data_IF_126442794411
#
_entry.id   IF_126442794411
#
_cell.length_a   1.000
_cell.length_b   1.000
_cell.length_c   1.000
_cell.angle_alpha   90.00
_cell.angle_beta   90.00
_cell.angle_gamma   90.00
#
_symmetry.space_group_name_H-M   'P 1'
#
loop_
_entity.id
_entity.type
_entity.pdbx_description
1 polymer ?
#
# COMPACT_ATOMS: atom_id res chain seq x y z
N UNK A 1 35.20 11.75 -7.97
CA UNK A 1 34.19 12.62 -7.86
C UNK A 1 32.99 11.74 -6.51
N UNK A 2 33.19 12.50 -5.08
CA UNK A 2 32.54 12.62 -3.97
C UNK A 2 30.98 13.29 -4.03
N UNK A 3 29.78 12.52 -4.01
CA UNK A 3 28.85 12.90 -4.12
C UNK A 3 27.58 12.39 -3.02
N UNK A 4 27.46 13.06 -2.37
CA UNK A 4 26.36 13.05 -1.04
C UNK A 4 25.02 13.23 -1.66
N UNK A 5 24.15 12.36 -1.12
CA UNK A 5 22.60 12.59 -1.43
C UNK A 5 21.99 12.35 -0.49
N UNK A 6 21.26 14.06 -0.18
CA UNK A 6 21.13 14.02 1.01
C UNK A 6 19.23 13.96 0.52
N UNK A 7 18.49 13.67 2.08
CA UNK A 7 17.14 13.50 2.14
C UNK A 7 16.73 12.94 3.59
N UNK A 8 15.74 13.66 3.44
CA UNK A 8 14.33 13.11 4.66
C UNK A 8 14.27 11.66 4.58
N UNK A 9 14.25 11.11 2.91
CA UNK A 9 13.43 9.73 2.53
C UNK A 9 12.45 9.35 3.49
N UNK A 10 11.63 10.40 3.50
CA UNK A 10 9.87 10.37 4.43
C UNK A 10 9.11 10.62 3.54
N UNK A 11 8.02 9.55 3.03
CA UNK A 11 8.77 8.46 2.87
C UNK A 11 9.67 7.75 1.95
N UNK A 12 10.30 6.64 1.88
CA UNK A 12 11.24 6.01 0.99
C UNK A 12 9.83 5.35 -0.09
N UNK A 13 9.89 6.02 -1.41
CA UNK A 13 9.35 5.13 -2.57
C UNK A 13 10.42 4.50 -3.31
N UNK A 14 9.42 3.58 -4.00
CA UNK A 14 10.19 2.78 -5.07
C UNK A 14 11.07 3.89 -6.55
N UNK A 15 11.20 5.01 -6.53
CA UNK A 15 11.81 5.76 -7.04
C UNK A 15 13.28 6.04 -6.18
N UNK A 16 12.94 6.45 -5.23
CA UNK A 16 14.20 6.39 -4.35
C UNK A 16 15.23 5.36 -4.33
N UNK A 17 14.52 4.42 -4.15
CA UNK A 17 14.99 3.09 -4.23
C UNK A 17 15.67 2.32 -4.89
N UNK A 18 15.14 2.88 -6.26
CA UNK A 18 15.56 2.40 -7.70
C UNK A 18 16.93 3.18 -7.55
N UNK A 19 17.20 4.62 -7.27
CA UNK A 19 17.87 5.50 -7.58
C UNK A 19 19.32 4.79 -6.64
N UNK A 20 18.63 4.62 -5.61
CA UNK A 20 20.12 4.18 -4.69
C UNK A 20 20.65 2.21 -4.37
N UNK A 21 20.10 1.75 -5.23
CA UNK A 21 20.38 0.27 -6.09
C UNK A 21 21.26 0.80 -6.97
N UNK A 22 21.55 1.82 -8.19
CA UNK A 22 21.90 1.89 -8.89
C UNK A 22 22.42 3.32 -9.30
N UNK A 23 23.30 4.07 -8.12
CA UNK A 23 23.49 5.75 -8.02
C UNK A 23 23.87 6.09 -9.53
N UNK A 24 24.92 4.95 -10.09
CA UNK A 24 26.13 5.53 -10.90
C UNK A 24 25.33 5.62 -12.34
N UNK A 25 24.17 4.95 -12.51
CA UNK A 25 22.98 5.11 -13.56
C UNK A 25 22.49 6.31 -14.01
N UNK A 26 22.63 7.14 -13.16
CA UNK A 26 22.53 8.43 -12.71
C UNK A 26 23.09 9.98 -12.77
N UNK A 27 24.52 9.23 -12.17
CA UNK A 27 25.89 10.37 -12.06
C UNK A 27 27.14 9.62 -13.10
N UNK A 28 28.03 10.25 -12.64
CA UNK A 28 29.02 10.08 -13.55
C UNK A 28 29.58 8.51 -12.58
N UNK A 29 30.19 7.06 -13.24
CA UNK A 29 30.19 6.22 -13.10
C UNK A 29 31.59 5.77 -11.92
N UNK A 30 32.22 6.79 -12.32
CA UNK A 30 33.85 6.76 -11.16
C UNK A 30 33.17 7.61 -10.05
N UNK A 31 31.76 7.97 -9.43
CA UNK A 31 32.17 8.98 -8.14
C UNK A 31 31.69 7.73 -7.42
N UNK A 32 32.14 8.29 -5.98
CA UNK A 32 31.06 7.43 -4.70
C UNK A 32 30.17 8.41 -4.33
N UNK A 33 28.93 7.39 -3.77
CA UNK A 33 27.82 8.24 -3.77
C UNK A 33 27.87 7.91 -2.02
N UNK A 34 27.62 8.71 -1.14
CA UNK A 34 27.84 8.49 0.11
C UNK A 34 25.84 9.32 0.27
N UNK A 35 24.96 8.82 0.86
CA UNK A 35 23.42 9.03 1.82
C UNK A 35 24.25 9.94 3.09
N UNK A 36 23.62 11.28 3.22
CA UNK A 36 22.71 11.74 4.51
C UNK A 36 21.79 11.81 4.51
N UNK A 37 20.98 10.81 5.96
CA UNK A 37 19.80 10.79 6.48
C UNK A 37 19.24 12.11 6.84
N UNK A 38 18.73 12.81 6.76
CA UNK A 38 17.94 14.04 7.52
C UNK A 38 17.15 13.62 8.68
N UNK A 39 17.26 13.91 9.77
CA UNK A 39 16.56 13.78 11.04
C UNK A 39 15.08 13.59 11.18
N UNK A 40 14.73 15.11 10.62
CA UNK A 40 13.26 15.16 10.17
C UNK A 40 12.53 14.12 9.40
N UNK A 41 11.13 14.45 10.20
CA UNK A 41 10.36 13.18 9.35
C UNK A 41 9.26 12.62 10.14
N UNK A 42 8.60 12.14 9.63
CA UNK A 42 6.97 11.75 10.43
C UNK A 42 7.14 10.09 10.92
N UNK A 43 8.27 9.89 9.37
CA UNK A 43 8.95 8.14 10.01
C UNK A 43 9.95 7.94 10.79
N UNK A 44 10.04 7.83 12.03
CA UNK A 44 10.90 7.78 12.64
C UNK A 44 12.52 7.67 12.39
N UNK A 45 13.84 8.38 12.57
CA UNK A 45 14.89 7.93 11.94
C UNK A 45 15.23 6.82 12.14
N UNK A 46 15.05 6.18 12.97
CA UNK A 46 15.64 4.67 13.03
C UNK A 46 14.80 3.75 11.98
N UNK A 47 13.71 3.78 12.50
CA UNK A 47 12.97 3.06 10.70
C UNK A 47 13.45 3.44 9.24
N UNK A 48 13.75 4.80 9.36
CA UNK A 48 14.47 4.74 8.06
C UNK A 48 15.99 4.29 7.76
N UNK A 49 16.75 4.73 8.38
CA UNK A 49 17.83 4.06 8.92
C UNK A 49 17.60 2.89 8.71
N UNK A 50 17.16 1.97 9.17
CA UNK A 50 16.56 0.57 8.59
C UNK A 50 16.56 0.16 7.54
N UNK A 51 15.28 1.31 6.94
CA UNK A 51 15.42 0.84 5.80
C UNK A 51 16.49 1.28 4.61
N UNK A 52 17.63 2.47 4.88
CA UNK A 52 18.70 2.65 4.26
C UNK A 52 19.34 1.48 4.33
N UNK A 53 19.21 0.80 4.94
CA UNK A 53 20.45 -0.46 5.30
C UNK A 53 20.98 -1.32 4.52
N UNK A 54 19.40 -1.80 3.90
CA UNK A 54 19.49 -2.18 2.97
C UNK A 54 20.54 -2.04 1.11
N UNK A 55 21.20 -0.70 1.55
CA UNK A 55 21.79 -0.42 -0.14
C UNK A 55 23.57 -0.28 0.67
N UNK A 56 24.27 -0.78 -0.30
CA UNK A 56 25.54 -0.61 0.03
C UNK A 56 26.14 0.28 0.16
N UNK A 57 25.57 1.57 0.52
CA UNK A 57 26.21 2.79 0.49
C UNK A 57 26.49 3.28 1.83
N UNK A 58 27.60 3.65 1.64
CA UNK A 58 28.27 4.95 3.21
C UNK A 58 26.86 5.87 3.37
N UNK A 59 26.70 6.00 4.53
CA UNK A 59 25.44 6.58 5.35
C UNK A 59 25.66 7.35 6.29
N UNK A 60 25.14 8.43 6.42
CA UNK A 60 24.97 9.36 7.86
C UNK A 60 23.86 9.84 8.27
N UNK A 61 23.69 9.86 9.49
CA UNK A 61 22.38 10.58 10.10
C UNK A 61 22.99 11.83 9.98
N UNK A 62 22.39 13.32 9.72
CA UNK A 62 22.97 14.28 10.29
C UNK A 62 21.13 14.91 10.58
N UNK A 63 21.17 16.45 11.36
CA UNK A 63 20.56 17.30 11.24
C UNK A 63 20.94 18.25 10.60
N UNK A 64 19.27 19.07 10.58
CA UNK A 64 19.49 20.10 9.36
C UNK A 64 20.52 21.01 9.18
N UNK A 65 20.82 21.40 10.74
CA UNK A 65 22.01 22.30 10.91
C UNK A 65 23.27 21.96 10.51
N UNK A 66 23.74 20.83 10.26
CA UNK A 66 25.00 19.47 9.72
C UNK A 66 24.87 20.04 8.33
N UNK A 67 23.93 20.40 7.88
CA UNK A 67 24.39 20.37 6.28
C UNK A 67 25.14 21.23 5.29
N UNK A 68 25.03 22.32 5.61
CA UNK A 68 26.25 23.47 5.42
C UNK A 68 27.20 22.96 5.78
N UNK A 69 27.99 22.57 6.28
CA UNK A 69 29.44 21.90 7.03
C UNK A 69 29.94 21.07 6.16
N UNK A 70 29.01 19.53 6.17
CA UNK A 70 28.62 18.58 5.32
C UNK A 70 28.85 17.88 4.35
N UNK A 71 27.63 19.36 3.59
CA UNK A 71 28.11 19.74 2.27
C UNK A 71 29.19 20.45 1.46
N UNK A 72 30.69 20.77 2.42
CA UNK A 72 31.53 21.05 2.22
C UNK A 72 32.78 20.46 1.89
N UNK A 73 32.52 19.11 2.24
CA UNK A 73 33.15 17.83 1.93
C UNK A 73 33.31 17.13 0.62
N UNK A 74 32.36 17.34 -0.12
CA UNK A 74 31.61 16.48 -1.24
C UNK A 74 31.94 17.55 -2.66
N UNK A 75 32.25 16.96 -3.66
CA UNK A 75 32.01 17.97 -4.55
C UNK A 75 30.42 18.37 -5.20
N UNK A 76 29.79 16.91 -4.91
CA UNK A 76 28.53 17.33 -5.46
C UNK A 76 27.59 17.41 -4.40
N UNK A 77 26.30 17.70 -4.20
CA UNK A 77 25.26 17.36 -3.19
C UNK A 77 23.94 16.70 -4.00
N UNK A 78 23.30 15.39 -4.16
CA UNK A 78 22.05 15.17 -4.80
C UNK A 78 21.27 15.91 -3.96
N UNK A 79 20.10 16.45 -4.19
CA UNK A 79 18.56 16.69 -3.14
C UNK A 79 17.67 16.55 -4.59
N UNK A 80 16.81 15.72 -3.90
CA UNK A 80 15.21 15.60 -4.13
C UNK A 80 14.76 16.86 -4.78
N UNK A 81 14.48 17.25 -6.09
CA UNK A 81 13.82 18.85 -6.56
C UNK A 81 12.59 18.98 -5.23
N UNK A 82 11.92 18.23 -4.80
CA UNK A 82 10.57 18.54 -3.55
C UNK A 82 11.48 18.79 -2.59
N UNK A 83 12.54 18.23 -2.19
CA UNK A 83 12.83 18.84 -0.62
C UNK A 83 13.97 19.75 -0.82
N UNK A 84 14.45 20.22 -2.21
CA UNK A 84 15.31 21.47 -1.94
C UNK A 84 15.08 22.79 -1.58
N UNK A 85 13.72 23.48 -1.98
CA UNK A 85 13.41 24.45 -1.20
C UNK A 85 13.51 24.14 0.38
N UNK A 86 13.57 23.35 0.98
CA UNK A 86 13.77 23.27 2.64
C UNK A 86 15.63 23.18 2.96
N UNK A 87 16.30 23.14 2.25
CA UNK A 87 17.93 23.02 2.23
C UNK A 87 18.11 24.16 1.10
N UNK A 88 18.14 24.95 0.56
CA UNK A 88 18.72 25.76 -0.45
C UNK A 88 19.44 26.65 -0.27
N UNK A 89 19.38 26.76 1.44
CA UNK A 89 20.10 27.88 1.93
C UNK A 89 21.72 27.81 2.41
N UNK A 90 21.23 26.65 2.69
CA UNK A 90 22.55 25.58 3.33
C UNK A 90 23.67 24.63 2.48
N UNK A 91 23.41 25.34 1.20
CA UNK A 91 24.18 24.22 0.03
C UNK A 91 24.40 25.05 -0.79
N UNK A 92 25.53 25.23 -1.14
CA UNK A 92 26.08 26.20 -2.77
C UNK A 92 25.02 25.82 -3.70
N UNK A 93 25.20 26.42 -4.39
CA UNK A 93 24.10 25.93 -5.66
C UNK A 93 24.87 26.03 -6.71
N UNK A 94 26.24 25.56 -7.15
CA UNK A 94 27.28 25.56 -7.90
C UNK A 94 27.43 24.03 -7.59
N UNK A 95 27.22 23.13 -6.50
CA UNK A 95 27.29 21.95 -5.92
C UNK A 95 26.14 21.54 -6.48
N UNK A 96 25.35 21.62 -6.31
CA UNK A 96 23.73 21.23 -6.22
C UNK A 96 23.42 20.18 -7.73
N UNK A 97 22.97 19.00 -7.52
CA UNK A 97 22.60 18.60 -8.38
C UNK A 97 20.93 17.74 -8.58
N UNK A 98 19.89 18.54 -8.53
CA UNK A 98 18.54 18.18 -8.02
C UNK A 98 18.34 16.76 -9.26
N UNK A 99 17.54 15.58 -8.44
CA UNK A 99 16.53 14.37 -8.52
C UNK A 99 15.51 14.22 -8.44
N UNK A 100 14.86 14.12 -10.02
CA UNK A 100 13.27 14.14 -10.10
C UNK A 100 12.99 13.93 -11.25
N UNK A 101 11.38 14.56 -11.21
CA UNK A 101 10.60 14.03 -12.66
C UNK A 101 11.14 15.37 -13.88
N UNK A 102 10.79 15.11 -15.06
CA UNK A 102 10.65 16.39 -15.91
C UNK A 102 9.87 17.36 -15.84
N UNK A 103 8.43 17.27 -14.63
CA UNK A 103 7.89 18.17 -14.53
C UNK A 103 8.66 19.12 -13.38
N UNK A 104 9.16 18.65 -12.53
CA UNK A 104 9.98 19.14 -11.35
C UNK A 104 11.34 19.83 -12.07
N UNK A 105 11.49 19.23 -12.98
CA UNK A 105 12.57 19.88 -14.00
C UNK A 105 12.66 21.12 -14.86
N UNK A 106 11.20 21.67 -14.58
CA UNK A 106 10.40 22.88 -15.21
C UNK A 106 11.25 23.91 -14.39
N UNK A 107 10.70 23.57 -13.13
CA UNK A 107 10.42 25.04 -11.97
C UNK A 107 11.85 25.22 -11.79
N UNK A 108 13.11 24.29 -11.94
CA UNK A 108 14.77 24.31 -11.73
C UNK A 108 15.46 24.29 -12.98
N UNK A 109 14.64 25.09 -13.98
CA UNK A 109 15.97 25.10 -15.38
C UNK A 109 17.20 25.58 -15.32
N UNK A 110 17.62 26.38 -14.16
CA UNK A 110 19.04 26.87 -13.80
C UNK A 110 19.75 25.94 -12.90
N UNK A 111 19.34 24.95 -12.70
CA UNK A 111 20.25 23.96 -11.81
C UNK A 111 20.29 22.71 -12.85
N UNK A 112 21.76 21.87 -12.61
CA UNK A 112 21.66 20.83 -12.85
C UNK A 112 21.15 19.77 -12.61
N UNK A 113 20.17 18.76 -12.93
CA UNK A 113 19.50 18.17 -13.31
C UNK A 113 19.05 16.96 -13.14
N UNK A 114 19.37 15.86 -12.60
CA UNK A 114 18.95 14.09 -12.84
C UNK A 114 17.43 14.15 -12.94
N UNK A 115 17.34 13.40 -14.37
CA UNK A 115 16.17 13.05 -14.62
C UNK A 115 15.56 11.86 -13.97
N UNK A 116 14.36 11.64 -13.55
CA UNK A 116 14.13 10.18 -13.09
C UNK A 116 12.82 9.76 -13.73
N UNK A 117 12.33 8.78 -14.27
CA UNK A 117 10.86 8.53 -15.22
C UNK A 117 9.74 8.41 -14.27
N UNK A 118 9.58 8.97 -12.73
CA UNK A 118 8.56 8.97 -11.92
C UNK A 118 8.31 10.21 -11.44
N UNK A 119 6.85 10.27 -11.00
CA UNK A 119 6.70 11.71 -10.26
C UNK A 119 6.92 11.14 -8.63
N UNK A 120 7.86 11.96 -8.02
CA UNK A 120 8.38 11.71 -6.59
C UNK A 120 7.66 11.96 -5.88
N UNK A 121 7.43 13.51 -6.31
CA UNK A 121 6.42 14.28 -5.20
C UNK A 121 5.16 14.02 -5.16
N UNK A 122 4.60 13.63 -6.33
CA UNK A 122 3.67 12.88 -6.18
C UNK A 122 3.10 11.43 -5.49
N UNK A 123 4.61 10.53 -5.89
CA UNK A 123 4.35 9.62 -5.26
C UNK A 123 4.18 9.30 -3.42
N UNK A 124 4.87 10.61 -3.28
CA UNK A 124 5.38 10.59 -2.00
C UNK A 124 4.27 11.17 -1.16
N UNK A 125 3.00 12.21 -2.22
CA UNK A 125 2.03 12.83 -1.42
C UNK A 125 0.94 12.00 -1.48
N UNK A 126 0.75 11.09 -2.24
CA UNK A 126 -0.39 10.18 -2.55
C UNK A 126 -0.20 8.99 -1.22
N UNK A 127 0.99 8.69 -1.36
CA UNK A 127 0.90 7.77 0.05
C UNK A 127 1.18 8.18 1.57
N UNK A 128 1.33 9.69 1.62
CA UNK A 128 0.89 9.77 2.75
C UNK A 128 -0.59 10.27 3.26
N UNK A 129 -0.71 10.77 1.54
CA UNK A 129 -2.77 10.62 1.78
C UNK A 129 -3.57 9.30 1.76
N UNK A 130 -2.68 7.95 1.79
CA UNK A 130 -2.92 6.94 1.53
C UNK A 130 -4.05 6.45 0.46
N UNK A 131 -3.76 7.79 -0.48
CA UNK A 131 -4.48 7.21 -1.93
C UNK A 131 -3.89 6.34 -3.13
N UNK A 132 -2.43 6.27 -3.34
CA UNK A 132 -1.91 5.15 -3.70
C UNK A 132 -0.61 5.29 -3.04
N UNK A 133 0.06 3.41 -3.49
CA UNK A 133 1.12 3.30 -2.87
C UNK A 133 2.54 3.33 -3.90
N UNK A 134 3.41 3.64 -3.77
CA UNK A 134 4.44 3.04 -4.48
C UNK A 134 5.80 2.99 -3.78
N UNK A 135 5.53 1.75 -2.79
CA UNK A 135 6.67 1.95 -1.62
C UNK A 135 6.58 -0.10 -1.54
N UNK A 136 7.97 -0.41 -1.58
CA UNK A 136 8.53 -1.52 -0.86
C UNK A 136 7.95 -1.67 0.35
N UNK A 137 7.89 -3.30 0.68
CA UNK A 137 6.88 -4.17 1.55
C UNK A 137 7.31 -3.82 2.54
N UNK A 138 8.89 -3.77 2.95
CA UNK A 138 9.36 -2.86 3.95
C UNK A 138 9.40 -1.42 4.61
N UNK A 139 9.21 -0.70 3.58
CA UNK A 139 8.47 0.75 3.59
C UNK A 139 6.75 0.46 4.07
N UNK A 140 6.18 -0.62 3.81
CA UNK A 140 5.09 -0.31 3.97
C UNK A 140 4.75 -0.57 5.33
N UNK A 141 5.55 -1.87 5.75
CA UNK A 141 5.60 -2.66 7.82
C UNK A 141 6.10 -1.41 7.96
N UNK A 142 7.10 -0.36 7.94
CA UNK A 142 7.35 0.36 8.61
C UNK A 142 6.47 1.38 9.43
N UNK A 143 5.26 1.94 8.04
CA UNK A 143 4.49 3.01 8.15
C UNK A 143 3.51 2.20 9.01
N UNK A 144 3.12 0.77 8.91
CA UNK A 144 2.18 -0.04 9.63
C UNK A 144 2.51 0.27 11.06
N UNK A 145 3.73 -0.23 10.81
CA UNK A 145 3.88 0.04 12.62
C UNK A 145 4.53 0.96 13.38
N UNK A 146 4.12 2.15 12.66
CA UNK A 146 4.61 3.64 13.31
C UNK A 146 3.34 4.31 13.21
N UNK A 147 2.26 3.53 12.64
CA UNK A 147 0.63 4.26 12.65
C UNK A 147 1.13 5.73 11.89
N UNK A 148 1.56 6.53 10.96
CA UNK A 148 1.97 7.42 10.31
C UNK A 148 1.32 7.73 9.12
N UNK A 149 0.99 8.85 8.69
CA UNK A 149 0.10 9.10 7.50
C UNK A 149 -1.06 9.24 7.59
N UNK A 150 -1.85 8.28 6.79
CA UNK A 150 -3.45 8.34 6.55
C UNK A 150 -3.73 7.47 7.80
N UNK A 151 -2.55 6.58 8.20
CA UNK A 151 -3.34 5.67 9.45
C UNK A 151 -4.10 5.86 10.17
N UNK A 152 -3.93 7.24 10.91
CA UNK A 152 -4.51 7.34 12.02
C UNK A 152 -6.38 7.94 11.78
N UNK A 153 -6.37 8.35 10.60
CA UNK A 153 -7.50 8.58 9.98
C UNK A 153 -8.44 7.84 10.00
N UNK A 154 -7.65 6.61 9.31
CA UNK A 154 -8.05 5.14 9.11
C UNK A 154 -8.41 4.39 10.23
N UNK A 155 -7.58 4.51 11.49
CA UNK A 155 -8.33 3.87 12.48
C UNK A 155 -9.16 4.81 13.65
N UNK A 156 -9.29 5.54 12.94
CA UNK A 156 -10.58 6.34 13.88
C UNK A 156 -11.67 6.26 13.57
N UNK A 157 -11.76 5.29 12.32
CA UNK A 157 -13.37 4.83 12.18
C UNK A 157 -13.79 3.06 12.63
N UNK A 158 -12.67 2.28 13.21
CA UNK A 158 -12.87 0.96 13.13
C UNK A 158 -12.01 0.57 14.55
N UNK A 159 -12.43 -0.04 15.23
CA UNK A 159 -11.80 -0.78 16.55
C UNK A 159 -10.84 -1.34 16.55
N UNK A 160 -9.95 -1.36 17.31
CA UNK A 160 -8.67 -1.66 17.20
C UNK A 160 -8.35 -2.99 16.79
N UNK A 161 -9.29 -4.42 16.88
CA UNK A 161 -9.34 -5.69 16.63
C UNK A 161 -9.26 -5.32 14.97
N UNK A 162 -10.18 -4.86 14.62
CA UNK A 162 -10.20 -4.66 13.06
C UNK A 162 -9.31 -3.88 12.62
N UNK A 163 -8.60 -2.59 13.22
CA UNK A 163 -7.80 -2.16 12.53
C UNK A 163 -6.38 -2.63 12.08
N UNK A 164 -6.18 -3.89 13.19
CA UNK A 164 -5.20 -4.73 13.40
C UNK A 164 -4.94 -5.87 12.28
N UNK A 165 -6.22 -6.43 12.22
CA UNK A 165 -6.74 -7.51 10.84
C UNK A 165 -6.62 -6.54 9.74
N UNK A 166 -6.52 -5.36 9.24
CA UNK A 166 -6.61 -4.48 7.85
C UNK A 166 -5.40 -4.15 7.70
N UNK A 167 -4.54 -4.55 8.55
CA UNK A 167 -2.84 -4.22 8.52
C UNK A 167 -2.63 -5.70 7.96
N UNK A 168 -2.91 -6.67 8.58
CA UNK A 168 -2.57 -8.32 8.34
C UNK A 168 -3.18 -8.59 7.10
N UNK A 169 -4.31 -8.01 6.80
CA UNK A 169 -4.93 -8.35 5.19
C UNK A 169 -4.25 -7.47 4.42
N UNK A 170 -3.79 -6.60 4.50
CA UNK A 170 -2.88 -5.30 3.46
C UNK A 170 -1.49 -6.11 3.28
N UNK A 171 -0.74 -6.61 4.17
CA UNK A 171 0.30 -7.36 3.89
C UNK A 171 0.32 -8.63 3.14
N UNK A 172 -0.72 -9.54 3.42
CA UNK A 172 -1.17 -10.49 3.03
C UNK A 172 -1.85 -10.40 1.19
N UNK A 173 -2.17 -9.31 1.46
CA UNK A 173 -2.91 -8.98 -0.43
C UNK A 173 -1.33 -8.59 -0.96
N UNK A 174 -0.65 -7.94 -0.51
CA UNK A 174 0.90 -7.58 -0.97
C UNK A 174 1.94 -9.06 -1.61
N UNK A 175 1.40 -9.78 -0.46
CA UNK A 175 2.51 -11.02 -0.89
C UNK A 175 2.13 -11.60 -1.59
N UNK A 176 0.35 -11.95 -1.64
CA UNK A 176 0.14 -12.95 -2.64
C UNK A 176 -0.41 -12.30 -3.98
N UNK A 177 -0.51 -10.91 -4.26
CA UNK A 177 -0.48 -10.38 -5.31
C UNK A 177 1.14 -10.30 -6.19
N UNK A 178 1.81 -10.31 -5.43
CA UNK A 178 3.33 -9.92 -5.45
C UNK A 178 3.69 -11.15 -6.51
N UNK A 179 3.66 -12.51 -5.81
CA UNK A 179 3.82 -13.86 -5.82
C UNK A 179 2.87 -14.27 -7.14
N UNK A 180 2.08 -13.58 -7.48
CA UNK A 180 1.20 -14.32 -8.82
C UNK A 180 1.66 -12.76 -9.91
N UNK A 181 2.18 -12.05 -9.60
CA UNK A 181 2.61 -11.11 -10.80
C UNK A 181 1.60 -9.98 -10.82
N UNK A 182 0.58 -9.36 -9.70
CA UNK A 182 -0.67 -8.51 -9.74
C UNK A 182 0.20 -7.62 -9.01
N UNK A 183 -0.66 -6.28 -9.47
CA UNK A 183 -0.25 -5.16 -8.50
C UNK A 183 -0.24 -4.82 -7.05
N UNK A 184 0.72 -5.64 -6.39
CA UNK A 184 0.96 -5.85 -5.26
C UNK A 184 0.95 -4.59 -4.59
N UNK A 185 1.01 -3.49 -4.90
CA UNK A 185 0.56 -1.72 -3.73
C UNK A 185 -0.75 -1.46 -4.19
N UNK A 186 -1.63 -2.21 -5.46
CA UNK A 186 -2.98 -1.54 -5.31
C UNK A 186 -3.74 -2.92 -4.65
N UNK A 187 -3.31 -3.94 -4.60
CA UNK A 187 -3.79 -4.75 -3.64
C UNK A 187 -3.26 -4.83 -1.74
N UNK A 188 -2.25 -4.22 -1.77
CA UNK A 188 -2.15 -3.38 -0.32
C UNK A 188 -3.21 -2.41 -0.28
N UNK A 189 -3.32 -1.49 -1.23
CA UNK A 189 -4.89 -0.47 -0.94
C UNK A 189 -5.79 -0.94 -0.41
N UNK A 190 -6.14 -2.47 -1.76
CA UNK A 190 -7.39 -2.81 -1.16
C UNK A 190 -7.61 -3.30 0.40
N UNK A 191 -6.42 -3.91 0.62
CA UNK A 191 -6.61 -4.76 1.37
C UNK A 191 -6.78 -4.24 3.00
N UNK A 192 -5.99 -2.87 3.27
CA UNK A 192 -5.74 -2.04 4.25
C UNK A 192 -7.52 -1.39 4.62
N UNK A 193 -8.29 -0.94 2.85
CA UNK A 193 -9.24 -0.43 3.16
C UNK A 193 -10.82 -0.86 3.05
N UNK A 194 -10.24 -2.49 3.03
CA UNK A 194 -11.53 -3.53 2.76
C UNK A 194 -12.64 -3.49 3.69
N UNK A 195 -12.23 -3.26 4.98
CA UNK A 195 -13.30 -3.14 6.26
C UNK A 195 -13.47 -2.03 6.73
N UNK A 196 -13.16 -0.39 6.02
CA UNK A 196 -13.53 0.98 6.23
C UNK A 196 -14.72 1.03 7.17
N UNK A 197 -16.05 0.49 6.68
CA UNK A 197 -17.26 0.68 7.26
C UNK A 197 -17.66 -0.66 8.21
N UNK A 198 -17.24 -1.12 8.49
CA UNK A 198 -17.53 -2.51 9.20
C UNK A 198 -18.12 -1.98 10.65
N UNK A 199 -17.92 -1.15 11.33
CA UNK A 199 -17.95 -0.93 12.50
C UNK A 199 -19.20 0.32 12.78
N UNK A 200 -19.67 0.22 11.32
CA UNK A 200 -21.11 0.88 11.36
C UNK A 200 -21.79 0.23 11.72
N UNK A 201 -22.80 0.57 11.98
CA UNK A 201 -24.45 -0.19 12.81
C UNK A 201 -25.39 -0.33 11.13
N UNK A 202 -25.96 -1.39 11.21
CA UNK A 202 -26.54 -1.47 9.85
C UNK A 202 -27.66 -0.66 9.55
N UNK A 203 -28.17 0.14 10.57
CA UNK A 203 -29.28 1.26 9.95
C UNK A 203 -28.20 2.43 9.31
N UNK A 204 -27.19 2.68 9.37
CA UNK A 204 -26.56 3.69 8.94
C UNK A 204 -26.11 3.14 7.43
N UNK A 205 -25.61 2.06 7.75
CA UNK A 205 -25.08 1.51 5.98
C UNK A 205 -26.28 0.84 5.38
N UNK A 206 -26.86 0.49 5.58
CA UNK A 206 -28.86 0.50 4.94
C UNK A 206 -29.28 1.78 4.24
N UNK A 207 -29.15 3.23 5.08
CA UNK A 207 -29.63 4.22 4.70
C UNK A 207 -28.66 4.73 3.98
N UNK A 208 -27.32 4.42 3.52
CA UNK A 208 -26.23 5.46 2.94
C UNK A 208 -26.45 4.41 1.98
N UNK A 209 -26.33 3.24 1.52
CA UNK A 209 -26.82 1.92 0.65
C UNK A 209 -27.96 2.84 0.21
N UNK A 210 -29.65 3.20 0.11
CA UNK A 210 -30.29 3.46 0.03
C UNK A 210 -30.67 4.50 -1.17
N UNK A 211 -29.26 5.49 -0.52
CA UNK A 211 -28.94 6.78 -0.92
C UNK A 211 -28.17 6.77 -2.68
N UNK A 212 -27.38 5.68 -2.52
CA UNK A 212 -25.98 5.92 -3.25
C UNK A 212 -25.92 4.70 -4.27
N UNK A 213 -26.74 3.36 -4.15
CA UNK A 213 -26.75 1.57 -4.80
C UNK A 213 -27.80 0.87 -3.86
N UNK A 214 -29.04 1.73 -4.02
CA UNK A 214 -30.08 0.85 -3.70
C UNK A 214 -30.46 -0.47 -4.16
N UNK A 215 -29.61 -0.82 -5.59
CA UNK A 215 -29.79 -2.15 -6.42
C UNK A 215 -29.31 -3.38 -5.29
N UNK A 216 -28.24 -2.84 -4.53
CA UNK A 216 -27.87 -4.08 -3.82
C UNK A 216 -28.45 -4.44 -2.18
N UNK A 217 -29.26 -3.92 -2.26
CA UNK A 217 -29.96 -4.12 -1.32
C UNK A 217 -31.87 -5.19 -1.63
N UNK A 218 -32.34 -5.81 -0.56
CA UNK A 218 -32.10 -6.14 0.90
C UNK A 218 -30.70 -6.92 0.71
N UNK A 219 -29.46 -6.35 1.71
CA UNK A 219 -28.40 -7.24 1.78
C UNK A 219 -28.19 -7.75 3.42
N UNK A 220 -27.64 -8.87 3.69
CA UNK A 220 -27.36 -9.47 4.58
C UNK A 220 -26.49 -8.66 5.33
N UNK A 221 -26.77 -8.70 6.86
CA UNK A 221 -25.98 -7.56 7.62
C UNK A 221 -24.16 -7.53 7.68
N UNK A 222 -24.35 -9.08 7.41
CA UNK A 222 -22.51 -9.45 7.12
C UNK A 222 -21.82 -9.00 6.05
N UNK A 223 -22.88 -8.58 5.07
CA UNK A 223 -22.05 -8.59 3.39
C UNK A 223 -22.50 -6.42 3.51
N UNK A 224 -23.01 -5.96 4.37
CA UNK A 224 -23.47 -4.55 3.87
C UNK A 224 -22.17 -3.87 3.47
N UNK A 225 -20.74 -3.96 4.90
CA UNK A 225 -19.95 -2.86 4.82
C UNK A 225 -18.67 -3.10 3.71
N UNK A 226 -19.34 -4.31 3.01
CA UNK A 226 -18.46 -4.36 1.26
C UNK A 226 -19.01 -3.20 0.30
N UNK A 227 -19.90 -3.11 0.43
CA UNK A 227 -20.57 -2.14 -0.76
C UNK A 227 -20.74 -0.49 -0.07
N UNK A 228 -20.77 -0.70 1.10
CA UNK A 228 -20.23 0.62 1.80
C UNK A 228 -19.02 1.18 1.75
N UNK A 229 -18.11 0.20 2.11
CA UNK A 229 -16.77 0.58 2.30
C UNK A 229 -15.96 1.01 0.72
N UNK A 230 -16.75 -0.03 -0.24
CA UNK A 230 -16.26 0.53 -1.67
C UNK A 230 -16.59 1.68 -2.08
N UNK A 231 -18.27 2.66 -1.75
CA UNK A 231 -18.20 4.22 -2.16
C UNK A 231 -17.50 4.79 -0.84
N UNK A 232 -17.56 4.29 0.27
CA UNK A 232 -16.65 5.49 1.32
C UNK A 232 -15.09 5.86 0.97
N UNK A 233 -14.67 4.20 0.68
CA UNK A 233 -13.11 4.70 0.28
C UNK A 233 -13.39 5.42 -0.66
N UNK A 234 -13.85 5.70 -2.02
CA UNK A 234 -14.09 6.82 -3.14
C UNK A 234 -14.58 7.89 -2.14
N UNK A 235 -15.01 8.07 -1.72
CA UNK A 235 -16.04 9.29 -1.28
C UNK A 235 -14.54 10.29 -0.27
N UNK A 236 -14.28 9.20 0.44
CA UNK A 236 -13.22 10.00 1.76
C UNK A 236 -12.22 10.02 2.04
N UNK A 237 -10.87 8.95 1.17
CA UNK A 237 -10.30 8.72 0.88
C UNK A 237 -9.64 8.68 -0.49
N UNK A 238 -10.50 9.23 -1.18
CA UNK A 238 -10.34 9.67 -2.45
C UNK A 238 -9.78 8.38 -3.23
N UNK A 239 -9.84 7.19 -3.31
CA UNK A 239 -9.64 6.02 -4.25
C UNK A 239 -10.44 6.46 -5.36
N UNK A 240 -10.36 6.30 -6.52
CA UNK A 240 -10.60 6.45 -7.67
C UNK A 240 -10.40 4.93 -8.48
N UNK A 241 -9.43 3.97 -7.91
CA UNK A 241 -9.49 3.08 -8.86
C UNK A 241 -10.65 2.03 -9.11
N UNK A 242 -10.97 1.49 -10.31
CA UNK A 242 -11.97 0.47 -10.00
C UNK A 242 -11.36 -0.66 -9.77
N UNK A 243 -10.37 -1.13 -10.11
CA UNK A 243 -10.14 -2.45 -9.52
C UNK A 243 -9.97 -2.79 -8.00
N UNK A 244 -9.68 -1.14 -6.95
CA UNK A 244 -9.93 -1.23 -5.89
C UNK A 244 -10.75 -1.30 -5.40
N UNK A 245 -11.73 -0.69 -5.91
CA UNK A 245 -13.30 -0.98 -5.04
C UNK A 245 -13.98 -1.76 -5.39
N UNK A 246 -13.71 -2.30 -6.65
CA UNK A 246 -14.22 -3.35 -7.08
C UNK A 246 -14.28 -4.83 -6.49
N UNK A 247 -12.78 -4.76 -6.08
CA UNK A 247 -12.22 -6.06 -4.97
C UNK A 247 -13.06 -5.82 -3.16
N UNK A 248 -13.13 -4.80 -3.20
CA UNK A 248 -14.07 -4.19 -2.01
C UNK A 248 -14.68 -4.62 -1.40
N UNK A 249 -15.71 -4.19 -3.30
CA UNK A 249 -17.21 -4.79 -3.27
C UNK A 249 -17.62 -5.88 -3.15
N UNK A 250 -16.90 -6.78 -3.44
CA UNK A 250 -16.95 -8.41 -3.55
C UNK A 250 -16.40 -9.16 -2.61
N UNK A 251 -15.29 -8.62 -1.46
CA UNK A 251 -14.65 -9.42 -0.55
C UNK A 251 -15.25 -10.63 0.41
N UNK A 252 -16.59 -9.85 0.57
CA UNK A 252 -17.31 -10.84 1.82
C UNK A 252 -18.41 -12.23 1.00
N UNK A 253 -18.93 -11.27 -0.16
CA UNK A 253 -19.91 -12.40 -1.01
C UNK A 253 -19.25 -13.49 -2.03
N UNK A 254 -17.98 -12.43 -2.36
CA UNK A 254 -17.89 -12.92 -3.93
C UNK A 254 -19.00 -11.99 -4.96
N UNK A 255 -18.45 -13.04 -6.23
CA UNK A 255 -19.24 -12.47 -7.27
C UNK A 255 -19.36 -14.05 -8.30
N UNK A 256 -20.31 -14.13 -9.26
CA UNK A 256 -20.04 -15.37 -10.28
C UNK A 256 -18.88 -14.95 -11.07
N UNK A 257 -18.29 -13.85 -11.32
CA UNK A 257 -17.04 -13.98 -12.34
C UNK A 257 -16.11 -12.88 -11.53
N UNK A 258 -15.31 -13.32 -11.00
CA UNK A 258 -13.99 -12.91 -9.74
C UNK A 258 -12.88 -12.86 -10.66
N UNK A 259 -11.97 -11.75 -11.27
CA UNK A 259 -10.66 -11.47 -11.44
C UNK A 259 -9.50 -11.62 -10.42
N UNK A 260 -8.44 -12.19 -10.91
CA UNK A 260 -7.44 -12.53 -9.88
C UNK A 260 -6.70 -11.47 -8.66
N UNK A 261 -8.03 -10.43 -8.71
CA UNK A 261 -6.94 -9.15 -8.16
C UNK A 261 -8.17 -9.39 -6.68
N UNK A 262 -9.70 -9.21 -7.18
CA UNK A 262 -10.44 -9.61 -6.42
C UNK A 262 -10.56 -10.85 -5.29
N UNK A 263 -9.58 -11.78 -6.21
CA UNK A 263 -9.92 -13.71 -5.51
C UNK A 263 -8.34 -13.21 -4.60
N UNK A 264 -7.05 -12.25 -4.96
CA UNK A 264 -6.17 -12.08 -4.15
C UNK A 264 -6.86 -11.35 -2.53
N UNK A 265 -7.58 -10.36 -2.10
CA UNK A 265 -8.39 -9.96 -1.66
C UNK A 265 -9.74 -10.64 -0.80
N UNK A 266 -10.06 -11.48 -1.43
CA UNK A 266 -11.09 -12.62 -0.91
C UNK A 266 -10.36 -13.46 0.17
N UNK A 267 -9.01 -13.87 -0.35
CA UNK A 267 -8.06 -14.95 -0.02
C UNK A 267 -7.17 -14.21 0.92
N UNK A 268 -6.77 -13.33 1.04
CA UNK A 268 -5.99 -12.30 2.24
C UNK A 268 -7.23 -12.52 3.64
N UNK A 269 -7.99 -11.49 3.14
CA UNK A 269 -9.05 -11.31 4.36
C UNK A 269 -9.02 -12.63 5.03
N UNK A 270 -9.30 -13.90 4.19
CA UNK A 270 -9.84 -15.06 4.92
C UNK A 270 -8.80 -16.27 5.28
N UNK A 271 -7.19 -15.45 5.31
CA UNK A 271 -6.09 -16.38 5.64
C UNK A 271 -5.17 -15.48 6.10
N UNK A 272 -5.25 -14.51 6.26
CA UNK A 272 -4.47 -13.70 7.15
C UNK A 272 -3.55 -14.15 8.25
N UNK A 273 -2.32 -13.71 8.64
CA UNK A 273 -1.59 -14.89 9.80
C UNK A 273 -2.64 -14.73 11.51
N UNK A 274 -2.93 -13.85 11.60
CA UNK A 274 -3.47 -13.69 12.78
C UNK A 274 -5.22 -14.27 12.59
N UNK A 275 -5.53 -14.85 12.00
CA UNK A 275 -7.30 -15.44 11.63
C UNK A 275 -7.13 -16.85 13.08
N UNK A 276 -8.10 -17.05 13.80
CA UNK A 276 -7.86 -18.09 15.18
C UNK A 276 -8.18 -19.20 15.31
N UNK A 277 -7.74 -19.76 13.66
CA UNK A 277 -8.33 -20.71 13.37
C UNK A 277 -6.78 -21.13 12.02
N UNK A 278 -6.52 -22.45 11.59
CA UNK A 278 -5.57 -22.85 10.81
C UNK A 278 -5.89 -22.28 8.88
N UNK A 279 -4.98 -21.64 8.45
CA UNK A 279 -5.16 -21.22 7.27
C UNK A 279 -3.84 -21.11 6.11
N UNK A 280 -2.40 -21.19 7.29
CA UNK A 280 -1.55 -21.32 6.48
C UNK A 280 -1.53 -22.37 5.26
N UNK A 281 -2.65 -23.31 5.04
CA UNK A 281 -2.10 -24.27 3.67
C UNK A 281 -2.68 -23.75 2.40
N UNK A 282 -4.11 -22.45 2.89
CA UNK A 282 -4.73 -21.84 2.10
C UNK A 282 -4.04 -20.81 1.38
N UNK A 283 -3.25 -20.23 2.64
CA UNK A 283 -2.39 -19.11 1.76
C UNK A 283 -1.67 -19.24 1.35
N UNK A 284 -0.64 -20.64 1.80
CA UNK A 284 0.57 -20.58 0.78
C UNK A 284 0.31 -21.53 -0.91
N UNK A 285 -0.80 -22.46 -1.00
CA UNK A 285 -1.53 -22.33 -2.04
C UNK A 285 -1.59 -21.12 -2.83
N UNK A 286 -2.25 -19.94 -2.38
CA UNK A 286 -2.32 -18.61 -2.91
C UNK A 286 -0.96 -18.03 -3.48
N UNK A 287 -0.26 -18.19 -2.31
CA UNK A 287 0.80 -17.46 -2.64
C UNK A 287 1.88 -18.72 -3.80
N UNK A 288 1.28 -19.97 -4.30
CA UNK A 288 1.44 -20.42 -5.62
C UNK A 288 0.94 -19.87 -6.94
N UNK A 289 -0.59 -20.25 -6.97
CA UNK A 289 -0.98 -19.92 -7.55
C UNK A 289 -2.87 -19.47 -6.78
N UNK A 290 -3.21 -17.79 -7.67
CA UNK A 290 -4.28 -17.68 -6.91
C UNK A 290 -5.39 -18.08 -7.44
N UNK A 291 -5.40 -18.60 -8.06
CA UNK A 291 -6.88 -19.63 -8.53
C UNK A 291 -7.14 -20.35 -7.79
N UNK A 292 -6.21 -21.53 -7.43
CA UNK A 292 -6.31 -22.40 -6.37
C UNK A 292 -6.32 -22.20 -5.43
N UNK A 293 -5.14 -20.95 -5.06
CA UNK A 293 -5.61 -21.02 -3.07
C UNK A 293 -6.75 -20.32 -2.95
N UNK A 294 -7.65 -19.54 -4.08
CA UNK A 294 -9.30 -19.04 -4.26
C UNK A 294 -10.15 -20.48 -4.06
N UNK A 295 -10.12 -21.37 -4.53
CA UNK A 295 -10.81 -22.53 -4.79
C UNK A 295 -10.68 -23.01 -3.15
N UNK A 296 -9.47 -23.50 -2.49
CA UNK A 296 -9.12 -23.92 -1.56
C UNK A 296 -9.72 -23.25 -0.70
N UNK A 297 -9.72 -22.17 -0.32
CA UNK A 297 -10.12 -20.82 0.81
C UNK A 297 -11.79 -21.31 0.65
N UNK A 298 -12.45 -21.19 -0.71
CA UNK A 298 -13.61 -21.64 -0.74
C UNK A 298 -14.42 -22.41 -0.29
N UNK A 299 -13.50 -23.70 -0.30
CA UNK A 299 -13.96 -24.95 -0.42
C UNK A 299 -14.62 -25.22 1.40
N UNK A 300 -13.01 -24.57 2.06
CA UNK A 300 -12.80 -24.81 3.39
C UNK A 300 -13.73 -24.03 3.75
N UNK A 301 -14.42 -23.03 3.46
CA UNK A 301 -15.23 -21.60 3.91
C UNK A 301 -16.81 -22.61 4.47
N UNK A 302 -16.97 -23.34 2.83
CA UNK A 302 -18.08 -23.64 2.72
C UNK A 302 -18.59 -25.22 3.76
N UNK A 303 -17.40 -25.71 4.00
CA UNK A 303 -17.44 -27.11 4.53
C UNK A 303 -17.61 -26.55 6.56
N UNK A 304 -16.61 -25.16 6.43
CA UNK A 304 -16.93 -24.39 7.84
C UNK A 304 -18.54 -24.25 8.23
N UNK A 305 -18.95 -23.21 6.94
CA UNK A 305 -20.23 -23.03 7.13
C UNK A 305 -21.93 -24.21 7.22
N UNK A 306 -21.42 -25.58 6.42
CA UNK A 306 -22.11 -26.71 6.50
C UNK A 306 -22.41 -27.37 7.73
N UNK A 307 -21.02 -27.23 8.65
CA UNK A 307 -20.53 -28.02 10.09
C UNK A 307 -21.33 -27.15 11.12
N UNK A 308 -21.19 -25.83 10.53
CA UNK A 308 -22.29 -24.99 12.02
C UNK A 308 -23.30 -24.48 11.44
N UNK A 309 -23.63 -25.02 10.41
CA UNK A 309 -25.48 -24.58 10.02
C UNK A 309 -25.74 -22.65 10.04
N UNK A 310 -24.57 -22.26 9.30
CA UNK A 310 -24.55 -20.93 9.03
C UNK A 310 -24.86 -20.72 7.84
N UNK A 311 -26.33 -19.65 7.51
CA UNK A 311 -26.65 -19.48 6.14
C UNK A 311 -26.07 -18.97 5.27
N UNK A 312 -25.05 -19.35 5.19
CA UNK A 312 -24.20 -18.06 4.17
C UNK A 312 -24.74 -18.61 2.79
N UNK A 313 -24.80 -19.36 2.62
CA UNK A 313 -25.63 -19.98 1.27
C UNK A 313 -26.41 -19.18 0.33
N UNK A 314 -27.54 -18.34 1.81
CA UNK A 314 -28.54 -17.91 1.25
C UNK A 314 -28.51 -16.64 0.24
N UNK A 315 -27.87 -16.07 0.29
CA UNK A 315 -26.96 -14.93 -0.48
C UNK A 315 -26.78 -14.83 -1.98
N UNK A 316 -27.40 -14.30 -2.57
CA UNK A 316 -27.92 -14.53 -3.98
C UNK A 316 -26.18 -14.83 -4.71
N UNK A 317 -25.54 -13.49 -4.59
CA UNK A 317 -23.88 -13.50 -5.00
C UNK A 317 -23.16 -14.80 -5.07
N UNK A 318 -23.18 -14.79 -3.41
CA UNK A 318 -22.25 -15.90 -3.07
C UNK A 318 -23.01 -17.66 -3.11
N UNK A 319 -24.09 -17.82 -4.05
CA UNK A 319 -24.72 -18.93 -4.60
C UNK A 319 -24.16 -19.05 -5.82
N UNK A 320 -23.94 -18.05 -6.24
CA UNK A 320 -23.90 -17.74 -8.03
C UNK A 320 -22.42 -18.18 -8.04
N UNK A 321 -21.47 -17.42 -7.03
CA UNK A 321 -20.04 -17.80 -6.75
C UNK A 321 -19.95 -19.24 -7.17
N UNK A 322 -20.22 -19.95 -5.63
CA UNK A 322 -20.13 -21.43 -5.29
C UNK A 322 -20.43 -22.31 -6.80
N UNK A 323 -21.63 -21.97 -7.16
CA UNK A 323 -22.12 -22.71 -8.62
C UNK A 323 -20.88 -22.66 -9.60
N UNK A 324 -20.74 -21.41 -9.74
CA UNK A 324 -19.88 -20.87 -10.70
C UNK A 324 -18.61 -21.68 -10.99
N UNK A 325 -18.25 -21.66 -9.58
CA UNK A 325 -16.44 -22.59 -9.70
C UNK A 325 -16.42 -24.05 -8.72
N UNK A 326 -17.56 -24.28 -7.93
CA UNK A 326 -17.42 -25.77 -7.65
C UNK A 326 -18.53 -26.47 -8.08
N UNK A 327 -19.40 -25.91 -9.18
CA UNK A 327 -20.78 -26.74 -9.58
C UNK A 327 -22.01 -26.86 -8.57
N UNK A 328 -23.13 -26.60 -8.91
CA UNK A 328 -23.96 -26.77 -8.52
C UNK A 328 -24.51 -27.63 -7.35
N UNK A 329 -24.04 -28.95 -7.31
CA UNK A 329 -23.83 -30.34 -6.27
C UNK A 329 -22.72 -29.57 -4.87
N UNK A 330 -22.28 -28.66 -5.14
CA UNK A 330 -21.68 -28.13 -3.83
C UNK A 330 -22.78 -26.89 -3.04
N UNK A 331 -23.32 -26.99 -3.30
CA UNK A 331 -24.86 -26.78 -2.72
C UNK A 331 -25.94 -27.00 -1.70
N UNK A 332 -25.95 -28.60 -1.99
CA UNK A 332 -26.58 -29.47 -1.37
C UNK A 332 -25.57 -29.75 0.24
#
# INVERSE_FOLDING_TARGET
MRILFLSAFDPLTNSLEQFLLDPCSYVDSSSSVEIALIQEGELSTQSRENLLSRFPLGRKTISKAEISVLSLCYDFVVVPALEYPFYQDQIDPKKVILFGSNQERKQYSSLPFCNIPSDQSREQQLLKEGKAFYASKEALEAILNEDCYFLPKLRKRMKESRYSHSKQVALTCYDIAKANGLNANKAFLAGIYHDNSKDYSDEVQIQYLKEHQREVLPCPSFALHQFTGALLVKEDFGILDPLVREAIACHCTGKREMNSFEKCLFVADKTEPTRPFETERERNIALMNIEEGFLAVLRSQIDYFKRKNIPYLEHELTKEMVQHYLGKDSLC
#
